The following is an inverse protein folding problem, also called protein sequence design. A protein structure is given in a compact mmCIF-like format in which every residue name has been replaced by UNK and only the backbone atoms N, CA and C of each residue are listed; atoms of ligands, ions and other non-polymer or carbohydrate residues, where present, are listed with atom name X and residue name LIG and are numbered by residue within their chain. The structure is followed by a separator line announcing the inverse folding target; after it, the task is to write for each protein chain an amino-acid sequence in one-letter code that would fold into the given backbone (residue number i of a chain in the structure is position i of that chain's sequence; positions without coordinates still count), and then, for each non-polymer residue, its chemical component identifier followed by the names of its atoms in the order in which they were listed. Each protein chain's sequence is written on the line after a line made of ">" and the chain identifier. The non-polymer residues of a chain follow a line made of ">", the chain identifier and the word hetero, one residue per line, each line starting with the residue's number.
data_IF_561210063084
#
_entry.id   IF_561210063084
#
_cell.length_a   1.000
_cell.length_b   1.000
_cell.length_c   1.000
_cell.angle_alpha   90.00
_cell.angle_beta   90.00
_cell.angle_gamma   90.00
#
_symmetry.space_group_name_H-M   'P 1'
#
loop_
_entity.id
_entity.type
_entity.pdbx_description
1 polymer ?
#
# COMPACT_ATOMS: atom_id res chain seq x y z
N UNK A 1 -8.98 -7.43 -31.05
CA UNK A 1 -8.38 -6.27 -32.26
C UNK A 1 -6.99 -6.69 -32.83
N UNK A 2 -5.91 -7.52 -31.65
CA UNK A 2 -4.86 -7.73 -32.16
C UNK A 2 -3.90 -6.87 -31.70
N UNK A 3 -4.43 -5.61 -31.63
CA UNK A 3 -3.13 -4.24 -31.21
C UNK A 3 -2.00 -4.51 -30.02
N UNK A 4 -1.05 -4.51 -30.41
CA UNK A 4 0.34 -4.83 -29.12
C UNK A 4 -0.54 -3.38 -28.53
N UNK A 5 -0.82 -3.17 -27.60
CA UNK A 5 -0.56 -2.38 -26.27
C UNK A 5 0.39 -2.43 -26.03
N UNK A 6 1.68 -1.08 -25.50
CA UNK A 6 2.47 -1.16 -24.21
C UNK A 6 1.44 -1.16 -23.12
N UNK A 7 1.59 -2.26 -22.02
CA UNK A 7 0.98 -2.31 -20.82
C UNK A 7 0.43 -0.93 -20.30
N UNK A 8 -0.44 -0.41 -20.87
CA UNK A 8 -0.83 1.39 -20.23
C UNK A 8 -1.75 0.34 -19.14
N UNK A 9 -1.59 1.40 -17.62
CA UNK A 9 -2.31 1.12 -16.48
C UNK A 9 -3.87 1.53 -16.99
N UNK A 10 -4.31 2.37 -17.19
CA UNK A 10 -5.43 2.99 -17.97
C UNK A 10 -6.23 1.74 -18.88
N UNK A 11 -5.86 0.31 -19.24
CA UNK A 11 -6.68 -0.65 -19.99
C UNK A 11 -6.66 -1.60 -19.33
N UNK A 12 -6.22 -1.89 -18.36
CA UNK A 12 -6.56 -2.64 -17.30
C UNK A 12 -7.37 -2.21 -16.09
N UNK A 13 -8.47 -3.05 -15.82
CA UNK A 13 -9.59 -2.66 -15.02
C UNK A 13 -8.99 -3.08 -13.30
N UNK A 14 -9.39 -2.27 -12.12
CA UNK A 14 -8.91 -3.15 -10.40
C UNK A 14 -9.96 -4.65 -10.60
N UNK A 15 -8.94 -5.07 -9.69
CA UNK A 15 -9.39 -6.55 -9.41
C UNK A 15 -9.33 -6.31 -7.68
N UNK A 16 -10.17 -7.09 -6.93
CA UNK A 16 -9.78 -7.63 -5.75
C UNK A 16 -8.50 -8.60 -5.64
N UNK A 17 -8.28 -7.83 -4.52
CA UNK A 17 -7.04 -8.77 -3.88
C UNK A 17 -7.32 -9.77 -3.16
N UNK A 18 -6.43 -10.62 -3.18
CA UNK A 18 -6.89 -12.37 -2.76
C UNK A 18 -5.67 -12.62 -1.61
N UNK A 19 -6.46 -13.26 -0.39
CA UNK A 19 -5.96 -13.51 0.36
C UNK A 19 -6.17 -15.20 0.59
N UNK A 20 -4.62 -15.89 0.75
CA UNK A 20 -4.78 -17.29 1.19
C UNK A 20 -4.21 -17.65 2.96
N UNK A 21 -4.88 -18.21 3.43
CA UNK A 21 -4.75 -18.36 5.15
C UNK A 21 -3.89 -20.03 4.92
N UNK A 22 -2.97 -19.93 5.27
CA UNK A 22 -1.67 -21.20 5.61
C UNK A 22 -2.51 -22.11 6.25
N UNK A 23 -2.88 -23.65 6.11
CA UNK A 23 -3.49 -24.62 6.70
C UNK A 23 -2.18 -25.41 7.98
N UNK A 24 -1.17 -24.71 7.63
CA UNK A 24 0.25 -25.45 8.06
C UNK A 24 0.18 -26.88 7.99
N UNK A 25 -0.19 -27.32 6.72
CA UNK A 25 -0.31 -28.49 6.08
C UNK A 25 0.40 -28.54 4.68
N UNK A 26 0.74 -27.33 4.33
CA UNK A 26 1.19 -26.79 2.90
C UNK A 26 0.03 -26.30 2.06
N UNK A 27 -1.29 -26.86 2.59
CA UNK A 27 -2.29 -26.52 1.91
C UNK A 27 -2.96 -25.08 1.95
N UNK A 28 -3.73 -24.38 1.69
CA UNK A 28 -3.89 -22.77 1.72
C UNK A 28 -5.61 -22.88 1.40
N UNK A 29 -6.03 -21.85 2.11
CA UNK A 29 -7.26 -21.62 2.30
C UNK A 29 -7.62 -20.41 1.56
N UNK A 30 -8.60 -20.48 0.76
CA UNK A 30 -8.90 -18.81 -0.01
C UNK A 30 -9.77 -18.19 1.16
N UNK A 31 -9.47 -17.06 1.83
CA UNK A 31 -10.13 -16.44 2.44
C UNK A 31 -10.49 -14.97 2.42
N UNK A 32 -10.35 -14.46 0.85
CA UNK A 32 -10.62 -13.11 0.48
C UNK A 32 -12.09 -12.85 0.75
N UNK A 33 -13.00 -13.41 0.81
CA UNK A 33 -14.29 -12.47 0.82
C UNK A 33 -14.46 -12.32 2.49
N UNK A 34 -13.73 -13.51 3.37
CA UNK A 34 -14.12 -13.64 4.49
C UNK A 34 -13.37 -12.73 5.27
N UNK A 35 -12.05 -12.52 5.27
CA UNK A 35 -10.83 -11.52 5.19
C UNK A 35 -11.49 -10.30 5.40
N UNK A 36 -12.48 -9.78 4.09
CA UNK A 36 -12.51 -8.28 3.64
C UNK A 36 -11.41 -7.87 2.60
N UNK A 37 -10.47 -8.74 2.52
CA UNK A 37 -9.55 -7.95 1.57
C UNK A 37 -10.18 -7.46 0.31
N UNK A 38 -11.18 -8.30 -0.32
CA UNK A 38 -11.61 -8.57 -1.78
C UNK A 38 -12.75 -7.42 -1.75
N UNK A 39 -13.31 -6.70 -0.57
CA UNK A 39 -14.26 -5.71 -0.76
C UNK A 39 -13.76 -4.24 -1.32
N UNK A 40 -12.52 -3.99 -1.23
CA UNK A 40 -11.79 -2.85 -2.42
C UNK A 40 -11.15 -3.32 -3.58
N UNK A 41 -11.47 -2.52 -4.69
CA UNK A 41 -10.77 -3.12 -6.17
C UNK A 41 -9.37 -1.98 -5.88
N UNK A 42 -8.68 -2.57 -6.35
CA UNK A 42 -7.15 -2.09 -6.63
C UNK A 42 -6.02 -2.49 -8.10
N UNK A 43 -5.56 -1.99 -8.54
CA UNK A 43 -4.30 -2.55 -9.38
C UNK A 43 -2.80 -2.47 -8.19
N UNK A 44 -3.22 -3.57 -7.65
CA UNK A 44 -1.81 -3.80 -6.32
C UNK A 44 -0.91 -4.54 -7.02
N UNK A 45 0.39 -3.85 -6.98
CA UNK A 45 1.89 -4.23 -7.46
C UNK A 45 2.85 -3.90 -6.45
N UNK A 46 2.63 -3.77 -5.03
CA UNK A 46 3.50 -3.79 -3.83
C UNK A 46 2.82 -4.18 -2.64
N UNK A 47 2.79 -5.33 -1.85
CA UNK A 47 2.91 -5.30 -0.40
C UNK A 47 3.87 -5.85 0.53
N UNK A 48 3.22 -5.26 1.38
CA UNK A 48 4.44 -4.98 2.97
C UNK A 48 3.65 -5.04 4.39
N UNK A 49 3.80 -6.26 4.85
CA UNK A 49 3.23 -6.85 6.05
C UNK A 49 4.14 -5.96 7.14
N UNK A 50 3.05 -5.38 8.09
CA UNK A 50 3.57 -4.85 9.19
C UNK A 50 2.63 -4.31 10.18
N UNK A 51 3.20 -4.36 11.91
CA UNK A 51 2.55 -4.01 12.46
C UNK A 51 1.89 -2.35 13.35
N UNK A 52 1.10 -1.96 11.97
CA UNK A 52 1.55 -0.44 12.22
C UNK A 52 0.40 0.70 13.41
N UNK A 53 -0.43 -0.80 14.34
CA UNK A 53 -1.14 0.01 15.65
C UNK A 53 -0.36 -0.59 16.89
N UNK A 54 0.97 -1.51 16.69
CA UNK A 54 1.35 -2.52 17.77
C UNK A 54 0.62 -3.04 18.35
N UNK A 55 -0.48 -3.62 17.62
CA UNK A 55 -1.25 -4.35 18.51
C UNK A 55 -1.04 -6.16 18.53
N UNK A 56 -0.11 -6.02 17.78
CA UNK A 56 -0.07 -7.60 17.69
C UNK A 56 -0.39 -8.66 16.38
N UNK A 57 -0.89 -7.69 15.69
CA UNK A 57 -1.52 -8.16 14.28
C UNK A 57 -1.00 -7.64 13.07
N UNK A 58 -0.68 -8.30 12.35
CA UNK A 58 -0.40 -7.65 10.99
C UNK A 58 -0.80 -7.27 10.23
N UNK A 59 -0.48 -6.05 9.72
CA UNK A 59 -1.90 -4.97 8.56
C UNK A 59 -0.80 -5.39 7.54
N UNK A 60 -1.32 -4.92 6.35
CA UNK A 60 -1.51 -4.88 5.10
C UNK A 60 -1.48 -3.21 4.36
N UNK A 61 -0.28 -2.86 3.85
CA UNK A 61 0.39 -1.74 3.08
C UNK A 61 0.28 -2.02 1.66
N UNK A 62 -0.67 -1.58 0.54
CA UNK A 62 -0.59 -2.13 -0.30
C UNK A 62 -0.84 -1.05 -1.49
N UNK A 63 0.84 -0.96 -1.97
CA UNK A 63 0.89 0.13 -3.36
C UNK A 63 0.17 -0.37 -4.61
N UNK A 64 -0.75 0.75 -4.78
CA UNK A 64 -1.75 0.36 -6.33
C UNK A 64 -1.06 1.29 -7.08
N UNK A 65 -1.00 0.75 -8.36
CA UNK A 65 -1.02 1.80 -9.64
C UNK A 65 -2.15 2.77 -10.10
N UNK A 66 -2.19 3.78 -10.46
CA UNK A 66 -3.17 4.41 -10.71
C UNK A 66 -4.63 4.98 -10.05
N UNK A 67 -4.37 3.91 -8.71
CA UNK A 67 -5.20 4.06 -7.95
C UNK A 67 -4.86 3.89 -6.53
N UNK A 68 -6.14 4.88 -5.55
CA UNK A 68 -5.95 4.82 -4.12
C UNK A 68 -4.80 3.60 -3.47
N UNK A 69 -3.54 4.14 -3.20
CA UNK A 69 -3.10 2.82 -2.23
C UNK A 69 -4.19 2.41 -0.74
N UNK A 70 -3.53 1.23 -0.52
CA UNK A 70 -4.48 0.33 0.59
C UNK A 70 -3.52 -0.09 1.69
N UNK A 71 -4.70 0.66 2.84
CA UNK A 71 -3.77 0.42 4.52
C UNK A 71 -4.99 -0.61 5.02
N UNK A 72 -4.77 -1.69 5.11
CA UNK A 72 -5.45 -2.95 5.30
C UNK A 72 -5.25 -3.20 7.22
N UNK A 73 -5.95 -2.63 7.92
CA UNK A 73 -5.81 -2.95 9.28
C UNK A 73 -6.45 -4.02 9.99
N UNK A 74 -5.70 -4.81 10.79
CA UNK A 74 -6.15 -5.91 10.81
C UNK A 74 -7.10 -5.95 12.34
N UNK A 75 -8.41 -5.63 12.53
CA UNK A 75 -8.96 -5.71 13.52
C UNK A 75 -9.45 -7.15 14.13
N UNK A 76 -8.29 -8.10 13.34
CA UNK A 76 -8.19 -9.47 14.75
C UNK A 76 -8.79 -10.43 14.09
N UNK A 77 -8.52 -11.56 14.17
CA UNK A 77 -9.62 -13.24 13.51
C UNK A 77 -9.35 -12.96 12.00
N UNK A 78 -7.91 -12.00 11.70
CA UNK A 78 -7.71 -12.01 9.59
C UNK A 78 -8.90 -11.18 9.72
N UNK A 79 -9.60 -10.88 9.98
CA UNK A 79 -10.47 -9.56 9.18
C UNK A 79 -10.00 -8.07 9.33
N UNK A 80 -10.03 -7.53 8.05
CA UNK A 80 -9.48 -6.60 7.28
C UNK A 80 -10.43 -5.48 7.25
N UNK A 81 -9.67 -4.24 7.32
CA UNK A 81 -10.88 -2.49 7.32
C UNK A 81 -9.92 -2.28 6.02
N UNK A 82 -10.29 -1.03 5.08
CA UNK A 82 -9.11 -0.64 3.96
C UNK A 82 -9.61 0.93 4.70
N UNK A 83 -8.39 1.47 4.81
CA UNK A 83 -8.54 2.90 6.08
C UNK A 83 -7.42 3.78 5.01
N UNK A 84 -6.89 3.14 3.77
CA UNK A 84 -5.62 4.24 3.05
C UNK A 84 -5.84 5.76 3.14
N UNK A 85 -6.86 5.82 2.18
CA UNK A 85 -7.54 7.39 2.67
C UNK A 85 -7.74 8.23 3.76
N UNK A 86 -8.38 7.58 4.86
CA UNK A 86 -8.63 7.90 6.57
C UNK A 86 -7.09 8.24 7.27
N UNK A 87 -6.33 6.95 6.63
CA UNK A 87 -4.95 6.98 7.17
C UNK A 87 -3.85 7.85 7.07
N UNK A 88 -4.29 8.98 5.62
CA UNK A 88 -3.14 9.73 4.83
C UNK A 88 -2.02 8.69 3.88
N UNK A 89 -2.06 7.71 3.50
CA UNK A 89 -1.58 7.07 2.55
C UNK A 89 -2.15 6.94 1.24
N UNK A 90 -3.61 6.58 1.05
CA UNK A 90 -4.40 6.50 -0.19
C UNK A 90 -3.87 7.69 -1.35
N UNK A 91 -3.68 8.78 -1.23
CA UNK A 91 -3.29 10.29 -2.04
C UNK A 91 -2.26 10.75 -2.02
N UNK A 92 -1.71 11.25 -3.06
CA UNK A 92 -0.36 12.05 -3.02
C UNK A 92 -1.46 13.74 -1.80
N UNK A 93 -0.56 14.64 -1.68
CA UNK A 93 -0.62 15.84 -0.69
C UNK A 93 -1.78 16.34 -1.88
N UNK A 94 -1.79 16.58 -2.83
CA UNK A 94 -2.90 17.08 -4.21
C UNK A 94 -4.29 16.15 -4.19
N UNK A 95 -4.18 15.11 -3.62
CA UNK A 95 -5.32 14.27 -3.83
C UNK A 95 -5.79 13.45 -4.69
N UNK A 96 -4.41 13.41 -5.46
CA UNK A 96 -4.43 12.77 -7.03
C UNK A 96 -3.75 11.04 -6.53
N UNK A 97 -4.35 10.15 -6.83
CA UNK A 97 -3.62 8.29 -6.73
C UNK A 97 -2.27 8.77 -7.89
N UNK A 98 -1.13 7.87 -7.24
CA UNK A 98 0.38 7.57 -7.67
C UNK A 98 0.17 6.46 -8.23
N UNK A 99 1.27 6.03 -9.02
CA UNK A 99 1.57 4.38 -9.23
C UNK A 99 2.33 3.77 -8.27
N UNK A 100 2.34 3.19 -7.25
CA UNK A 100 2.58 2.64 -6.59
C UNK A 100 3.16 1.58 -7.15
N UNK A 101 4.68 1.18 -6.78
CA UNK A 101 5.23 -0.07 -7.47
C UNK A 101 6.06 -1.04 -6.23
N UNK A 102 7.05 -0.62 -5.36
CA UNK A 102 7.54 -1.42 -4.87
C UNK A 102 7.01 -0.38 -3.04
N UNK A 103 7.49 -1.37 -2.13
CA UNK A 103 7.01 -0.81 -0.50
C UNK A 103 7.75 -1.36 0.53
N UNK A 104 7.75 -0.93 1.16
CA UNK A 104 8.91 -1.21 2.46
C UNK A 104 8.24 -0.96 3.62
N UNK A 105 8.23 -1.03 5.03
CA UNK A 105 8.09 -1.11 6.36
C UNK A 105 9.36 -1.38 7.37
N UNK A 106 9.50 0.38 7.94
CA UNK A 106 10.08 0.03 9.25
C UNK A 106 10.17 1.27 9.89
N UNK A 107 10.47 1.58 11.22
CA UNK A 107 10.85 2.29 11.94
C UNK A 107 12.19 3.46 11.71
N UNK A 108 11.84 3.88 10.41
CA UNK A 108 13.34 5.16 10.42
C UNK A 108 13.70 5.77 11.31
N UNK A 109 12.95 6.59 12.19
CA UNK A 109 13.61 7.36 13.01
C UNK A 109 13.77 7.09 14.20
N UNK A 110 13.61 5.54 14.87
CA UNK A 110 13.43 5.37 16.23
C UNK A 110 12.61 5.52 16.90
N UNK A 111 11.32 6.02 16.65
CA UNK A 111 10.35 6.28 17.42
C UNK A 111 9.46 5.35 17.81
N UNK A 112 9.83 4.35 17.38
CA UNK A 112 8.92 3.07 17.60
C UNK A 112 7.80 2.88 17.24
N UNK A 113 7.29 3.47 16.04
CA UNK A 113 6.04 3.28 15.52
C UNK A 113 7.10 3.08 14.03
N UNK A 114 6.08 2.49 13.12
CA UNK A 114 6.40 1.63 11.97
C UNK A 114 5.94 2.41 11.34
N UNK A 115 6.68 3.53 10.16
CA UNK A 115 6.71 3.99 8.81
C UNK A 115 6.55 3.20 7.70
N UNK A 116 5.87 3.73 6.60
CA UNK A 116 5.68 3.33 5.09
C UNK A 116 6.95 3.97 3.99
N UNK A 117 7.70 3.18 3.30
CA UNK A 117 8.00 3.71 1.99
C UNK A 117 7.37 3.07 0.80
N UNK A 118 6.95 3.92 -0.24
CA UNK A 118 6.59 3.94 -1.78
C UNK A 118 7.19 4.19 -2.57
N UNK A 119 7.78 3.34 -3.48
CA UNK A 119 8.52 3.85 -4.47
C UNK A 119 7.01 4.36 -5.88
N UNK A 120 7.23 5.18 -6.84
CA UNK A 120 6.27 4.89 -7.80
C UNK A 120 6.95 5.04 -9.18
N UNK A 121 6.49 5.31 -10.27
CA UNK A 121 6.85 5.01 -11.55
C UNK A 121 7.14 6.95 -11.74
N UNK A 122 8.81 7.03 -13.13
CA UNK A 122 8.70 7.88 -13.52
C UNK A 122 8.07 9.55 -13.59
N UNK A 123 8.81 10.62 -12.86
CA UNK A 123 7.78 11.35 -12.98
C UNK A 123 6.65 11.65 -11.67
N UNK A 124 7.00 10.64 -10.61
CA UNK A 124 6.12 11.06 -9.50
C UNK A 124 6.89 10.69 -8.19
N UNK A 125 6.85 11.38 -7.39
CA UNK A 125 7.23 11.15 -6.00
C UNK A 125 7.49 10.15 -5.36
N UNK A 126 8.44 9.02 -4.77
CA UNK A 126 8.19 8.45 -4.22
C UNK A 126 7.88 9.14 -2.88
N UNK A 127 6.96 8.13 -1.56
CA UNK A 127 6.87 8.71 -0.38
C UNK A 127 7.63 8.42 0.54
N UNK A 128 7.58 8.94 1.84
CA UNK A 128 7.92 8.46 3.00
C UNK A 128 6.64 8.71 4.11
N UNK A 129 5.66 7.86 4.05
CA UNK A 129 4.55 8.20 5.35
C UNK A 129 5.51 7.88 6.41
N UNK A 130 5.61 8.95 7.37
CA UNK A 130 5.82 8.83 8.40
C UNK A 130 4.56 8.92 9.82
N UNK A 131 4.87 7.80 10.74
CA UNK A 131 3.66 7.47 11.42
C UNK A 131 3.65 8.74 12.91
N UNK A 132 2.73 9.70 12.39
CA UNK A 132 2.22 10.60 13.17
C UNK A 132 1.85 9.89 14.70
N UNK A 133 0.84 9.16 14.52
CA UNK A 133 0.20 8.59 15.61
C UNK A 133 -0.78 7.25 15.13
N UNK A 134 -0.95 6.46 16.03
CA UNK A 134 -1.83 4.98 15.41
C UNK A 134 -2.60 5.04 14.29
N UNK A 135 -2.31 4.47 12.96
CA UNK A 135 -2.62 4.38 12.20
C UNK A 135 -3.02 5.55 10.95
N UNK A 136 -2.15 6.80 11.49
CA UNK A 136 -2.07 8.06 10.68
C UNK A 136 -0.91 8.72 10.25
N UNK A 137 -0.98 8.95 8.83
CA UNK A 137 0.66 9.33 8.08
C UNK A 137 0.33 10.24 7.69
N UNK A 138 1.91 10.81 7.46
CA UNK A 138 2.06 12.44 6.86
C UNK A 138 3.58 11.39 5.92
N UNK A 139 3.13 12.24 4.49
CA UNK A 139 4.08 12.37 3.37
C UNK A 139 5.45 13.27 3.57
N UNK A 140 6.50 12.58 4.75
CA UNK A 140 7.39 13.32 4.92
C UNK A 140 8.64 13.57 3.46
N UNK A 141 8.43 12.84 2.52
CA UNK A 141 9.57 12.48 1.56
C UNK A 141 9.79 14.35 0.78
N UNK A 142 9.20 14.91 0.51
CA UNK A 142 9.54 16.05 0.62
C UNK A 142 10.96 16.79 1.07
N UNK A 143 10.57 16.79 2.54
CA UNK A 143 11.67 17.34 3.66
C UNK A 143 12.64 16.46 3.76
N UNK A 144 12.53 15.68 3.66
CA UNK A 144 14.27 14.42 3.42
C UNK A 144 14.80 14.74 2.07
N UNK A 145 14.36 15.28 1.16
CA UNK A 145 15.17 15.20 -0.05
C UNK A 145 15.05 13.80 -1.10
N UNK A 146 14.26 13.05 -0.63
CA UNK A 146 13.56 12.00 -1.32
C UNK A 146 12.62 11.86 -2.53
N UNK A 147 12.12 13.09 -2.32
CA UNK A 147 10.81 12.75 -2.99
C UNK A 147 10.91 13.18 -4.31
N UNK A 148 12.51 13.57 -5.04
CA UNK A 148 13.01 14.01 -6.24
C UNK A 148 13.13 13.15 -7.31
N UNK A 149 13.25 12.69 -8.22
CA UNK A 149 13.84 12.30 -8.88
C UNK A 149 15.23 12.41 -9.14
N UNK A 150 16.49 11.45 -9.29
CA UNK A 150 18.05 11.47 -9.26
C UNK A 150 18.13 12.18 -11.14
N UNK A 151 17.19 12.35 -11.52
CA UNK A 151 17.46 12.65 -12.90
C UNK A 151 17.16 13.79 -13.35
N UNK A 152 17.63 15.10 -13.15
CA UNK A 152 17.10 16.87 -14.35
C UNK A 152 18.06 16.03 -15.24
N UNK A 153 16.89 16.37 -16.45
CA UNK A 153 17.45 16.79 -17.85
C UNK A 153 16.72 18.43 -17.75
#
# INVERSE_FOLDING_TARGET
>A
TGERWYCRPTVYKSTPSWLFHSNGDGTFTDVSKESGIAQALGKALGVVAADVNNDGWMDLFVGNDTEANFLWVNRGKGRFEETGALAGVGFSAFGHPRSGMGVDASDYDHDGKIDLFLTTVDHEMFSLYHQERDEIFSDVAPRFGIASQTFNL
#
